data_IF_546945056838
#
_entry.id   IF_546945056838
#
_cell.length_a   1.000
_cell.length_b   1.000
_cell.length_c   1.000
_cell.angle_alpha   90.00
_cell.angle_beta   90.00
_cell.angle_gamma   90.00
#
_symmetry.space_group_name_H-M   'P 1'
#
loop_
_entity.id
_entity.type
_entity.pdbx_description
1 polymer ?
#
# COMPACT_ATOMS: atom_id res chain seq x y z
N UNK A 1 -33.58 21.68 27.66
CA UNK A 1 -32.35 21.06 27.26
C UNK A 1 -33.07 20.34 26.23
N UNK A 2 -32.86 21.50 24.87
CA UNK A 2 -31.96 21.53 24.29
C UNK A 2 -31.71 19.96 23.18
N UNK A 3 -33.17 19.95 22.06
CA UNK A 3 -33.43 21.08 21.11
C UNK A 3 -32.43 20.43 19.99
N UNK A 4 -33.83 19.76 19.15
CA UNK A 4 -33.00 19.67 17.26
C UNK A 4 -32.11 18.41 16.91
N UNK A 5 -32.81 17.57 16.83
CA UNK A 5 -32.43 16.71 15.60
C UNK A 5 -33.34 17.33 14.39
N UNK A 6 -32.60 18.28 13.73
CA UNK A 6 -32.71 18.98 12.20
C UNK A 6 -31.76 18.57 11.59
N UNK A 7 -32.49 17.71 10.86
CA UNK A 7 -32.31 17.55 9.32
C UNK A 7 -31.99 18.16 8.83
N UNK A 8 -30.39 18.62 7.92
CA UNK A 8 -30.09 19.70 8.09
C UNK A 8 -29.68 18.95 6.00
N UNK A 9 -31.07 19.01 5.33
CA UNK A 9 -30.20 19.82 3.93
C UNK A 9 -29.63 20.73 3.42
N UNK A 10 -28.36 20.77 3.69
CA UNK A 10 -27.85 22.61 2.92
C UNK A 10 -28.03 21.86 1.78
N UNK A 11 -28.98 22.24 0.38
CA UNK A 11 -29.03 22.46 -0.57
C UNK A 11 -28.92 23.71 -0.72
N UNK A 12 -27.48 24.23 -0.60
CA UNK A 12 -26.87 25.65 -1.21
C UNK A 12 -27.31 25.66 -3.22
N UNK A 13 -27.50 26.82 -3.88
CA UNK A 13 -28.25 27.24 -4.55
C UNK A 13 -26.95 26.86 -5.74
N UNK A 14 -25.44 26.63 -5.37
CA UNK A 14 -24.40 26.50 -6.28
C UNK A 14 -24.09 24.94 -6.35
N UNK A 15 -24.66 23.93 -5.85
CA UNK A 15 -24.31 22.88 -5.66
C UNK A 15 -23.01 22.10 -5.19
N UNK A 16 -22.31 22.57 -4.70
CA UNK A 16 -20.56 23.20 -4.53
C UNK A 16 -20.23 22.38 -3.41
N UNK A 17 -20.25 21.14 -2.97
CA UNK A 17 -19.76 20.07 -1.91
C UNK A 17 -18.44 20.71 -1.41
N UNK A 18 -18.53 21.62 -0.81
CA UNK A 18 -17.33 22.46 -0.16
C UNK A 18 -16.81 21.15 1.13
N UNK A 19 -15.70 20.77 1.08
CA UNK A 19 -14.59 20.03 1.96
C UNK A 19 -14.75 19.85 3.54
N UNK A 20 -15.70 18.92 4.02
CA UNK A 20 -16.19 19.56 5.02
C UNK A 20 -14.63 19.52 6.23
N UNK A 21 -13.50 19.55 6.14
CA UNK A 21 -12.21 19.76 6.47
C UNK A 21 -11.67 21.25 6.68
N UNK A 22 -11.62 21.28 5.43
CA UNK A 22 -11.29 22.77 5.07
C UNK A 22 -12.46 24.38 4.85
N UNK A 23 -13.39 23.69 4.67
CA UNK A 23 -14.81 24.70 4.00
C UNK A 23 -14.93 25.40 3.07
N UNK A 24 -13.77 25.14 2.41
CA UNK A 24 -12.96 26.14 1.30
C UNK A 24 -13.01 25.25 -0.42
N UNK A 25 -13.40 26.63 -1.49
CA UNK A 25 -12.88 25.91 -2.58
C UNK A 25 -12.40 27.10 -3.16
N UNK A 26 -11.41 26.53 -4.28
CA UNK A 26 -10.63 25.36 -4.57
C UNK A 26 -9.83 24.99 -3.53
N UNK A 27 -9.53 23.70 -3.13
CA UNK A 27 -9.05 23.32 -1.93
C UNK A 27 -7.53 22.70 -2.47
N UNK A 28 -6.50 23.24 -2.35
CA UNK A 28 -5.20 22.14 -2.22
C UNK A 28 -5.15 21.43 -1.38
N UNK A 29 -5.73 20.95 -1.14
CA UNK A 29 -5.57 19.49 -0.03
C UNK A 29 -5.24 18.84 -0.61
N UNK A 30 -4.20 18.35 -0.05
CA UNK A 30 -3.74 16.84 -1.02
C UNK A 30 -4.68 15.36 -0.33
N UNK A 31 -5.37 15.45 -1.09
CA UNK A 31 -6.32 13.97 -0.99
C UNK A 31 -7.14 14.01 -0.06
N UNK A 32 -8.39 13.79 -0.72
CA UNK A 32 -9.71 13.32 0.54
C UNK A 32 -9.64 12.13 1.03
N UNK A 33 -9.25 12.05 2.38
CA UNK A 33 -9.40 11.09 3.33
C UNK A 33 -10.55 11.44 4.14
N UNK A 34 -11.38 11.53 3.52
CA UNK A 34 -12.63 11.30 4.10
C UNK A 34 -13.25 9.57 3.89
N UNK A 35 -12.98 9.10 4.80
CA UNK A 35 -13.31 7.49 5.08
C UNK A 35 -12.20 7.34 6.22
N UNK A 36 -12.34 6.67 7.38
CA UNK A 36 -11.84 5.60 7.93
C UNK A 36 -11.36 4.84 7.20
N UNK A 37 -9.62 4.49 7.33
CA UNK A 37 -8.97 3.50 6.74
C UNK A 37 -9.60 2.63 5.54
N UNK A 38 -10.19 2.78 4.40
CA UNK A 38 -11.14 1.97 3.92
C UNK A 38 -9.96 1.01 3.75
N UNK A 39 -10.09 0.21 4.17
CA UNK A 39 -9.15 -1.36 3.81
C UNK A 39 -9.23 -1.50 3.02
N UNK A 40 -7.94 -1.11 2.35
CA UNK A 40 -7.56 -1.35 1.03
C UNK A 40 -7.81 -2.92 0.77
N UNK A 41 -9.05 -3.59 0.06
CA UNK A 41 -9.78 -4.76 0.56
C UNK A 41 -8.20 -5.66 0.11
N UNK A 42 -7.38 -6.13 0.93
CA UNK A 42 -6.50 -7.17 0.27
C UNK A 42 -7.65 -8.40 -0.05
N UNK A 43 -7.78 -8.78 -1.55
CA UNK A 43 -9.24 -9.70 -1.38
C UNK A 43 -7.63 -11.16 -1.06
N UNK A 44 -6.42 -10.44 -1.35
CA UNK A 44 -5.73 -11.81 -0.73
C UNK A 44 -4.17 -11.19 -0.24
N UNK A 45 -3.42 -11.69 0.10
CA UNK A 45 -2.65 -11.12 1.98
C UNK A 45 -1.16 -11.90 0.61
N UNK A 46 -0.47 -10.97 0.42
CA UNK A 46 1.27 -10.60 -0.31
C UNK A 46 1.78 -11.72 0.35
N UNK A 47 2.35 -12.88 -0.36
CA UNK A 47 2.61 -14.15 -0.54
C UNK A 47 4.25 -13.71 -0.30
N UNK A 48 4.96 -14.16 0.75
CA UNK A 48 6.40 -14.33 0.79
C UNK A 48 6.65 -15.22 0.74
N UNK A 49 7.81 -16.09 -0.33
CA UNK A 49 7.99 -17.01 -0.29
C UNK A 49 9.91 -17.29 -0.46
N UNK A 50 10.66 -17.83 0.28
CA UNK A 50 12.31 -18.19 0.71
C UNK A 50 12.30 -19.45 -0.68
N UNK A 51 12.89 -19.29 -1.47
CA UNK A 51 13.52 -20.09 -2.24
C UNK A 51 15.62 -20.40 -2.23
N UNK A 52 15.73 -20.87 -1.82
CA UNK A 52 16.96 -21.82 -1.29
C UNK A 52 17.52 -22.70 -2.65
N UNK A 53 18.67 -22.12 -3.72
CA UNK A 53 18.83 -22.98 -4.81
C UNK A 53 20.46 -23.36 -4.06
N UNK A 54 20.36 -24.86 -4.28
CA UNK A 54 21.21 -25.60 -3.72
C UNK A 54 22.96 -25.19 -3.76
N UNK A 55 23.42 -23.77 -4.46
CA UNK A 55 24.57 -23.86 -4.90
C UNK A 55 24.90 -22.33 -4.96
N UNK A 56 23.72 -21.38 -4.56
CA UNK A 56 23.94 -20.19 -4.36
C UNK A 56 23.24 -19.06 -3.49
N UNK A 57 23.30 -18.14 -3.07
CA UNK A 57 22.39 -16.81 -2.54
C UNK A 57 21.10 -17.21 -2.78
N UNK A 58 20.06 -18.08 -1.66
CA UNK A 58 18.82 -18.06 -2.01
C UNK A 58 17.93 -16.70 -2.51
N UNK A 59 16.56 -16.84 -2.87
CA UNK A 59 15.80 -15.83 -3.28
C UNK A 59 14.88 -15.97 -2.64
N UNK A 60 14.34 -14.52 -2.56
CA UNK A 60 13.27 -14.17 -1.80
C UNK A 60 12.31 -13.80 -2.67
N UNK A 61 10.97 -14.58 -2.56
CA UNK A 61 9.96 -14.23 -3.98
C UNK A 61 8.84 -13.50 -3.70
N UNK A 62 8.04 -12.33 -3.78
CA UNK A 62 7.16 -11.78 -3.38
C UNK A 62 5.80 -11.72 -4.72
N UNK A 63 4.72 -12.54 -4.27
CA UNK A 63 3.55 -12.76 -5.11
C UNK A 63 2.76 -12.31 -4.96
N UNK A 64 1.71 -11.89 -5.49
CA UNK A 64 0.15 -11.43 -5.06
C UNK A 64 0.35 -9.78 -4.26
N UNK A 65 1.50 -8.78 -4.83
CA UNK A 65 1.00 -7.57 -4.32
C UNK A 65 -0.15 -6.86 -5.64
N UNK A 66 -0.99 -6.24 -4.65
CA UNK A 66 -1.78 -5.26 -5.16
C UNK A 66 -1.68 -4.34 -6.26
N UNK A 67 -0.37 -3.97 -6.35
CA UNK A 67 0.27 -2.55 -7.12
C UNK A 67 0.31 -2.57 -8.20
N UNK A 68 0.47 -1.35 -9.15
CA UNK A 68 0.78 -1.00 -10.56
C UNK A 68 2.03 -1.73 -10.75
N UNK A 69 2.49 -2.18 -12.03
CA UNK A 69 3.93 -2.63 -12.17
C UNK A 69 4.89 -1.42 -12.14
N UNK A 70 4.22 0.28 -12.27
CA UNK A 70 5.36 1.12 -11.36
C UNK A 70 5.73 1.33 -10.04
N UNK A 71 4.92 0.80 -9.27
CA UNK A 71 4.61 0.75 -7.98
C UNK A 71 5.58 -0.27 -7.39
N UNK A 72 5.76 -1.27 -8.36
CA UNK A 72 6.78 -2.32 -8.02
C UNK A 72 8.03 -2.26 -8.40
N UNK A 73 8.31 -1.79 -9.49
CA UNK A 73 9.38 -1.23 -9.78
C UNK A 73 10.06 0.08 -8.73
N UNK A 74 9.31 1.21 -8.54
CA UNK A 74 9.77 1.92 -7.18
C UNK A 74 10.23 1.11 -5.71
N UNK A 75 9.21 0.04 -5.20
CA UNK A 75 9.27 -0.88 -4.08
C UNK A 75 10.68 -1.84 -4.07
N UNK A 76 11.01 -1.93 -5.65
CA UNK A 76 12.51 -2.50 -6.27
C UNK A 76 13.10 -2.01 -6.11
N UNK A 77 13.38 -0.44 -5.58
CA UNK A 77 14.50 0.53 -6.09
C UNK A 77 14.77 1.07 -4.66
N UNK A 78 13.73 1.42 -3.65
CA UNK A 78 13.72 0.93 -2.13
C UNK A 78 14.08 0.08 -1.49
N UNK A 79 14.46 -1.24 -2.02
CA UNK A 79 14.90 -2.23 -1.63
C UNK A 79 16.22 -2.49 -1.96
N UNK A 80 16.46 -2.07 -3.21
CA UNK A 80 17.69 -2.34 -3.67
C UNK A 80 19.09 -1.07 -3.06
N UNK A 81 18.17 0.05 -2.51
CA UNK A 81 18.83 1.33 -1.86
C UNK A 81 19.06 0.31 -0.73
N UNK A 82 18.28 0.23 0.48
CA UNK A 82 18.30 -0.41 1.87
C UNK A 82 19.12 -1.78 2.42
N UNK A 83 18.90 -2.57 1.11
CA UNK A 83 19.02 -3.86 1.31
C UNK A 83 20.75 -4.11 0.82
N UNK A 84 20.88 -3.18 -0.39
CA UNK A 84 22.04 -3.32 -1.35
C UNK A 84 21.90 -5.08 -2.05
N UNK A 85 21.07 -5.10 -2.26
CA UNK A 85 21.21 -6.81 -2.86
C UNK A 85 19.94 -6.24 -4.38
N UNK A 86 20.65 -7.28 -4.94
CA UNK A 86 20.31 -7.81 -6.51
C UNK A 86 18.83 -8.08 -6.48
N UNK A 87 17.93 -7.24 -8.11
CA UNK A 87 16.64 -7.91 -8.03
C UNK A 87 15.43 -7.77 -8.80
N UNK A 88 14.93 -7.82 -9.11
CA UNK A 88 13.56 -8.26 -10.40
C UNK A 88 12.61 -8.15 -10.05
N UNK A 89 11.60 -7.27 -10.98
CA UNK A 89 10.13 -7.36 -11.06
C UNK A 89 10.20 -8.98 -12.25
N UNK A 90 9.79 -10.22 -12.34
CA UNK A 90 9.29 -11.25 -13.55
C UNK A 90 7.97 -11.33 -13.18
N UNK A 91 7.14 -11.08 -14.18
CA UNK A 91 4.97 -11.63 -14.63
C UNK A 91 4.80 -11.14 -13.51
N UNK A 92 5.46 -10.19 -12.68
CA UNK A 92 4.40 -9.22 -11.63
C UNK A 92 5.07 -9.76 -9.93
N UNK A 93 5.80 -10.35 -10.29
CA UNK A 93 6.68 -11.44 -8.95
C UNK A 93 7.64 -10.32 -8.73
N UNK A 94 8.12 -9.57 -7.52
CA UNK A 94 9.32 -9.39 -7.08
C UNK A 94 10.13 -10.65 -6.69
N UNK A 95 11.06 -11.03 -7.52
CA UNK A 95 12.42 -11.40 -6.63
C UNK A 95 13.27 -10.20 -6.33
N UNK A 96 14.20 -10.61 -4.79
CA UNK A 96 14.95 -10.36 -4.24
C UNK A 96 16.22 -11.30 -3.82
N UNK A 97 17.76 -10.93 -4.08
CA UNK A 97 18.53 -11.84 -3.70
C UNK A 97 18.54 -11.98 -2.39
N UNK A 98 18.99 -13.09 -1.21
CA UNK A 98 19.44 -13.30 0.18
C UNK A 98 18.14 -13.88 0.79
N UNK A 99 18.25 -14.31 1.74
CA UNK A 99 16.92 -14.50 3.23
C UNK A 99 16.73 -12.95 3.43
N UNK A 100 15.73 -12.27 2.84
CA UNK A 100 15.32 -10.63 3.27
C UNK A 100 13.96 -10.69 3.78
N UNK A 101 13.26 -12.00 4.16
CA UNK A 101 11.60 -12.15 4.68
C UNK A 101 11.35 -11.39 5.31
N UNK A 102 12.13 -11.33 6.30
CA UNK A 102 12.05 -10.56 7.75
C UNK A 102 11.96 -8.95 7.21
N UNK A 103 12.69 -8.78 6.78
CA UNK A 103 12.79 -6.81 6.24
C UNK A 103 12.09 -6.73 5.09
N UNK A 104 11.48 -7.26 4.13
CA UNK A 104 10.42 -7.53 2.90
C UNK A 104 9.16 -7.34 4.02
N UNK A 105 9.10 -8.28 5.19
CA UNK A 105 7.75 -8.31 6.03
C UNK A 105 7.16 -6.68 5.94
N UNK A 106 8.19 -6.85 7.12
CA UNK A 106 8.00 -5.49 8.16
C UNK A 106 8.01 -4.44 7.36
N UNK A 107 8.91 -4.18 6.05
CA UNK A 107 8.30 -2.67 5.11
C UNK A 107 7.20 -2.97 4.16
N UNK A 108 6.68 -3.96 3.91
CA UNK A 108 5.34 -3.90 3.09
C UNK A 108 4.40 -3.84 4.44
N UNK A 109 4.49 -4.78 5.60
CA UNK A 109 3.55 -4.05 6.84
C UNK A 109 3.20 -2.71 7.19
N UNK A 110 4.56 -2.10 6.65
CA UNK A 110 4.59 -0.65 7.45
C UNK A 110 4.08 0.54 6.17
N UNK A 111 3.88 -0.76 5.00
CA UNK A 111 3.57 0.26 3.84
C UNK A 111 1.93 -0.17 4.08
N UNK A 112 1.33 -0.89 4.79
CA UNK A 112 -0.25 -1.18 5.42
C UNK A 112 -0.02 -2.43 4.30
N UNK A 113 0.42 -3.28 3.80
CA UNK A 113 0.20 -4.21 3.39
C UNK A 113 0.03 -5.62 4.19
N UNK A 114 -0.86 -6.75 3.94
CA UNK A 114 -0.98 -7.87 4.79
C UNK A 114 -0.36 -8.65 3.95
N UNK A 115 0.78 -9.14 5.23
CA UNK A 115 2.27 -10.26 4.30
C UNK A 115 1.77 -11.58 5.26
N UNK A 116 1.36 -12.47 4.47
CA UNK A 116 2.00 -14.34 4.25
C UNK A 116 3.10 -14.45 4.24
N UNK A 117 4.17 -14.93 4.98
CA UNK A 117 5.37 -15.94 5.07
C UNK A 117 5.27 -17.20 4.20
N UNK A 118 5.63 -17.62 3.81
CA UNK A 118 5.31 -19.55 3.00
C UNK A 118 6.91 -19.57 3.20
N UNK A 119 6.89 -20.89 3.60
CA UNK A 119 8.05 -21.21 3.62
C UNK A 119 7.86 -22.97 4.57
#
# INVERSE_FOLDING_TARGET
>A
MGDNDRLVYSTGPDGTVKCPNCGETPCECAEGLAGELRQRTQTEPVRVTFRKTGKGSGMTLVEKLPIHPAGKEELLKKFKKRLGAGGAVKNGVLEVQGDRRAFIKAELEAAGYKVRLIG
#
